data_IF_838891057952
#
_entry.id   IF_838891057952
#
_cell.length_a   1.000
_cell.length_b   1.000
_cell.length_c   1.000
_cell.angle_alpha   90.00
_cell.angle_beta   90.00
_cell.angle_gamma   90.00
#
_symmetry.space_group_name_H-M   'P 1'
#
loop_
_entity.id
_entity.type
_entity.pdbx_description
1 polymer ?
#
# COMPACT_ATOMS: atom_id res chain seq x y z
N UNK A 1 17.47 -33.84 -15.35
CA UNK A 1 16.85 -33.52 -14.18
C UNK A 1 17.43 -31.85 -13.98
N UNK A 2 17.14 -30.99 -14.45
CA UNK A 2 17.64 -29.45 -14.54
C UNK A 2 17.69 -28.74 -12.75
N UNK A 3 18.68 -28.81 -12.29
CA UNK A 3 19.21 -28.40 -10.38
C UNK A 3 18.52 -27.47 -10.57
N UNK A 4 18.47 -26.37 -11.50
CA UNK A 4 18.49 -24.82 -11.73
C UNK A 4 17.00 -24.44 -11.87
N UNK A 5 16.11 -24.75 -12.28
CA UNK A 5 14.70 -24.71 -13.37
C UNK A 5 15.21 -23.07 -14.27
N UNK A 6 16.24 -24.06 -15.20
CA UNK A 6 16.48 -22.81 -16.07
C UNK A 6 17.30 -22.20 -15.90
N UNK A 7 18.09 -21.96 -14.89
CA UNK A 7 18.95 -20.98 -13.78
C UNK A 7 20.53 -21.53 -14.14
N UNK A 8 21.63 -20.45 -13.99
CA UNK A 8 22.55 -21.17 -13.80
C UNK A 8 23.55 -21.30 -12.08
N UNK A 9 24.08 -22.40 -12.74
CA UNK A 9 24.49 -22.76 -10.94
C UNK A 9 25.71 -22.57 -10.98
N UNK A 10 26.66 -22.54 -9.82
CA UNK A 10 27.53 -22.49 -9.46
C UNK A 10 28.21 -23.59 -9.53
N UNK A 11 29.66 -23.84 -10.57
CA UNK A 11 30.26 -25.16 -10.64
C UNK A 11 31.43 -25.44 -9.38
N UNK A 12 31.26 -24.38 -8.98
CA UNK A 12 32.48 -24.74 -7.41
C UNK A 12 31.39 -25.46 -6.27
N UNK A 13 30.49 -24.90 -5.99
CA UNK A 13 29.30 -25.62 -4.91
C UNK A 13 28.26 -26.27 -5.68
N UNK A 14 28.04 -26.10 -6.88
CA UNK A 14 26.81 -26.66 -7.29
C UNK A 14 25.05 -25.91 -6.86
N UNK A 15 25.68 -24.94 -6.47
CA UNK A 15 24.85 -23.97 -5.97
C UNK A 15 24.01 -23.15 -7.18
N UNK A 16 22.76 -22.95 -7.08
CA UNK A 16 22.17 -21.90 -8.17
C UNK A 16 22.48 -20.13 -7.63
N UNK A 17 23.19 -19.85 -8.67
CA UNK A 17 23.98 -18.38 -8.74
C UNK A 17 22.02 -17.88 -8.25
N UNK A 18 21.07 -17.49 -9.47
CA UNK A 18 19.86 -16.89 -8.68
C UNK A 18 18.64 -18.17 -9.06
N UNK A 19 17.62 -18.02 -8.52
CA UNK A 19 15.87 -18.54 -8.35
C UNK A 19 15.09 -17.74 -9.25
N UNK A 20 14.37 -18.61 -9.79
CA UNK A 20 13.42 -17.52 -10.57
C UNK A 20 12.42 -16.98 -9.16
N UNK A 21 11.49 -15.97 -9.69
CA UNK A 21 10.51 -15.36 -8.46
C UNK A 21 9.84 -16.30 -8.28
N UNK A 22 9.14 -16.43 -6.52
CA UNK A 22 8.77 -16.85 -5.72
C UNK A 22 9.45 -18.93 -5.60
N UNK A 23 10.80 -18.49 -6.26
CA UNK A 23 11.55 -19.96 -5.47
C UNK A 23 12.62 -19.01 -4.51
N UNK A 24 13.40 -20.31 -3.68
CA UNK A 24 14.32 -19.92 -3.06
C UNK A 24 15.25 -21.47 -2.44
N UNK A 25 16.48 -21.48 -1.89
CA UNK A 25 17.18 -22.35 -1.46
C UNK A 25 18.27 -22.75 -2.73
N UNK A 26 19.03 -23.40 -1.98
CA UNK A 26 20.46 -24.18 -2.83
C UNK A 26 20.08 -24.20 -4.27
N UNK A 27 18.82 -25.30 -4.83
CA UNK A 27 18.95 -25.60 -5.51
C UNK A 27 17.39 -25.00 -6.59
N UNK A 28 16.63 -23.77 -5.81
CA UNK A 28 15.50 -22.93 -6.53
C UNK A 28 14.11 -24.34 -6.10
N UNK A 29 14.05 -25.34 -5.46
CA UNK A 29 13.02 -25.78 -5.63
C UNK A 29 12.19 -25.90 -4.09
N UNK A 30 12.72 -24.98 -3.44
CA UNK A 30 11.81 -24.39 -2.35
C UNK A 30 11.13 -23.29 -2.88
N UNK A 31 9.34 -23.12 -3.01
CA UNK A 31 9.09 -22.67 -3.39
C UNK A 31 8.63 -21.51 -1.84
N UNK A 32 8.29 -20.15 -2.00
CA UNK A 32 8.09 -19.29 -1.27
C UNK A 32 7.19 -19.59 -0.10
N UNK A 33 7.20 -19.36 1.15
CA UNK A 33 6.41 -19.33 2.41
C UNK A 33 5.26 -18.71 2.07
N UNK A 34 3.85 -19.13 2.23
CA UNK A 34 2.73 -18.17 2.69
C UNK A 34 2.85 -16.96 2.85
N UNK A 35 2.65 -16.25 1.93
CA UNK A 35 2.55 -14.56 2.07
C UNK A 35 3.47 -13.93 1.82
N UNK A 36 4.56 -14.06 1.25
CA UNK A 36 6.13 -14.19 0.74
C UNK A 36 5.61 -14.17 -1.04
N UNK A 37 5.90 -13.15 -1.54
CA UNK A 37 6.25 -13.50 -3.10
C UNK A 37 7.94 -12.68 -3.40
N UNK A 38 7.58 -13.57 -5.23
CA UNK A 38 8.88 -11.96 -5.99
C UNK A 38 9.92 -12.98 -5.92
N UNK A 39 10.83 -12.16 -6.45
CA UNK A 39 12.45 -12.45 -6.55
C UNK A 39 13.13 -12.59 -4.82
N UNK A 40 13.43 -13.75 -4.51
CA UNK A 40 13.80 -14.34 -2.98
C UNK A 40 12.84 -14.43 -2.08
N UNK A 41 11.24 -14.33 -2.42
CA UNK A 41 10.80 -14.30 -1.43
C UNK A 41 10.41 -12.90 -0.61
N UNK A 42 10.87 -11.98 -0.99
CA UNK A 42 11.30 -10.40 -0.20
C UNK A 42 9.88 -9.38 -0.20
N UNK A 43 8.74 -9.90 -1.21
CA UNK A 43 7.39 -8.82 -1.11
C UNK A 43 6.54 -9.87 0.32
N UNK A 44 5.92 -8.94 0.77
CA UNK A 44 5.00 -9.51 1.68
C UNK A 44 3.47 -9.29 0.99
N UNK A 45 2.71 -10.63 0.55
CA UNK A 45 1.27 -10.13 0.32
C UNK A 45 0.28 -9.44 0.99
N UNK A 46 -0.48 -8.85 0.37
CA UNK A 46 -1.60 -7.68 1.19
C UNK A 46 -2.42 -8.44 1.87
N UNK A 47 -2.61 -7.96 3.08
CA UNK A 47 -3.45 -8.71 4.12
C UNK A 47 -4.66 -8.56 3.66
N UNK A 48 -5.00 -7.69 2.51
CA UNK A 48 -6.76 -7.26 1.65
C UNK A 48 -6.85 -8.47 0.88
N UNK A 49 -6.06 -9.19 0.54
CA UNK A 49 -6.72 -10.38 -0.27
C UNK A 49 -7.74 -11.21 0.27
N UNK A 50 -9.00 -11.37 -0.66
CA UNK A 50 -9.96 -12.15 -0.09
C UNK A 50 -9.41 -13.55 0.50
N UNK A 51 -10.26 -14.22 1.65
CA UNK A 51 -9.78 -15.31 2.70
C UNK A 51 -8.19 -15.36 3.07
N UNK A 52 -7.80 -13.97 2.84
CA UNK A 52 -5.87 -13.65 3.44
C UNK A 52 -4.89 -14.28 2.64
N UNK A 53 -3.48 -14.16 3.41
CA UNK A 53 -2.35 -14.27 2.67
C UNK A 53 -1.95 -15.41 1.65
N UNK A 54 -2.93 -16.45 2.17
CA UNK A 54 -2.60 -17.52 1.13
C UNK A 54 -3.46 -17.98 0.25
N UNK A 55 -4.20 -16.93 -0.11
CA UNK A 55 -4.84 -16.62 -1.83
C UNK A 55 -3.66 -15.54 -2.90
N UNK A 56 -3.08 -15.56 -1.82
CA UNK A 56 -1.45 -14.53 -3.13
C UNK A 56 -1.19 -15.81 -3.45
N UNK A 57 -0.39 -15.23 -4.84
CA UNK A 57 0.29 -15.92 -5.62
C UNK A 57 1.79 -15.64 -5.44
N UNK A 58 2.44 -16.49 -5.43
CA UNK A 58 3.58 -16.60 -4.62
C UNK A 58 4.45 -16.33 -6.04
N UNK A 59 4.36 -16.25 -6.77
CA UNK A 59 5.27 -15.16 -8.07
C UNK A 59 5.23 -13.55 -7.98
N UNK A 60 3.53 -13.34 -8.34
CA UNK A 60 3.67 -11.96 -8.56
C UNK A 60 2.95 -11.15 -7.46
N UNK A 61 2.41 -11.86 -6.67
CA UNK A 61 2.14 -11.66 -5.65
C UNK A 61 0.30 -10.79 -5.58
N UNK A 62 -0.19 -11.60 -6.51
CA UNK A 62 -1.80 -11.17 -6.80
C UNK A 62 -2.41 -12.18 -6.01
N UNK A 63 -3.25 -11.22 -5.29
CA UNK A 63 -4.62 -12.12 -4.82
C UNK A 63 -5.46 -12.93 -5.66
N UNK A 64 -5.49 -14.53 -5.89
CA UNK A 64 -6.09 -14.96 -6.52
C UNK A 64 -7.73 -15.27 -6.11
N UNK A 65 -7.96 -14.92 -5.14
CA UNK A 65 -9.75 -14.68 -5.04
C UNK A 65 -9.89 -12.77 -5.14
N UNK A 66 -9.01 -12.42 -5.75
CA UNK A 66 -9.02 -10.50 -5.26
C UNK A 66 -9.30 -10.11 -4.08
N UNK A 67 -9.98 -9.13 -4.53
CA UNK A 67 -9.68 -7.93 -2.80
C UNK A 67 -10.75 -7.98 -1.99
N UNK A 68 -10.95 -7.54 -1.29
CA UNK A 68 -11.66 -6.95 0.17
C UNK A 68 -12.16 -5.81 -0.49
N UNK A 69 -13.05 -5.06 0.22
CA UNK A 69 -13.50 -4.29 -0.39
C UNK A 69 -12.71 -2.62 -0.73
N UNK A 70 -13.06 -1.65 -1.62
CA UNK A 70 -12.62 -1.00 -2.08
C UNK A 70 -10.42 -0.70 -1.48
N UNK A 71 -10.59 -2.25 -1.84
CA UNK A 71 -8.97 -2.42 -2.07
C UNK A 71 -8.56 -2.69 -4.18
N UNK A 72 -7.50 -1.90 -4.26
CA UNK A 72 -7.58 -2.17 -5.99
C UNK A 72 -6.74 -3.73 -6.60
N UNK A 73 -7.32 -4.29 -7.39
CA UNK A 73 -6.70 -5.30 -7.65
C UNK A 73 -5.48 -5.01 -8.88
N UNK A 74 -4.76 -5.95 -8.80
CA UNK A 74 -4.08 -7.39 -8.62
C UNK A 74 -3.35 -7.62 -6.88
N UNK A 75 -2.99 -6.63 -7.03
CA UNK A 75 -2.19 -6.62 -5.45
C UNK A 75 -2.84 -6.17 -4.23
N UNK A 76 -4.24 -5.75 -3.97
CA UNK A 76 -5.02 -5.33 -3.18
C UNK A 76 -4.51 -4.08 -2.22
N UNK A 77 -3.82 -3.18 -2.76
CA UNK A 77 -3.22 -2.12 -2.11
C UNK A 77 -4.08 -1.13 -2.12
N UNK A 78 -4.04 -0.36 -1.09
CA UNK A 78 -4.48 1.10 -0.85
C UNK A 78 -4.01 2.00 -1.19
N UNK A 79 -5.03 2.27 -2.61
CA UNK A 79 -4.52 3.52 -3.56
C UNK A 79 -5.08 4.74 -2.93
N UNK A 80 -5.94 4.62 -2.11
CA UNK A 80 -6.42 5.90 -1.22
C UNK A 80 -5.32 6.66 -1.24
N UNK A 81 -5.52 7.94 -1.40
CA UNK A 81 -4.52 8.86 -1.69
C UNK A 81 -5.12 9.44 0.12
N UNK A 82 -3.90 9.44 0.78
CA UNK A 82 -4.01 9.76 2.18
C UNK A 82 -3.98 11.06 2.23
N UNK A 83 -4.76 12.08 1.40
CA UNK A 83 -5.36 13.53 1.47
C UNK A 83 -6.73 13.61 1.13
N UNK A 84 -7.38 12.85 2.25
CA UNK A 84 -8.96 13.28 2.24
C UNK A 84 -9.47 13.23 3.78
N UNK A 85 -8.46 12.61 4.55
CA UNK A 85 -8.06 13.10 6.11
C UNK A 85 -7.66 14.41 5.75
N UNK A 86 -7.82 15.60 5.59
CA UNK A 86 -7.90 16.65 6.23
C UNK A 86 -8.24 16.26 7.39
N UNK A 87 -8.37 16.04 8.19
CA UNK A 87 -8.50 16.02 9.85
C UNK A 87 -8.63 17.31 10.35
N UNK A 88 -9.11 17.94 10.87
CA UNK A 88 -9.52 19.86 10.57
C UNK A 88 -7.86 20.27 10.95
N UNK A 89 -7.48 20.88 9.72
CA UNK A 89 -6.73 22.26 10.22
C UNK A 89 -7.23 23.11 11.20
N UNK A 90 -6.43 23.21 12.36
CA UNK A 90 -6.97 24.70 12.64
C UNK A 90 -7.05 26.15 12.39
N UNK A 91 -5.79 25.81 10.77
CA UNK A 91 -5.58 26.87 9.93
C UNK A 91 -6.80 27.48 9.82
N UNK A 92 -8.02 26.57 8.97
CA UNK A 92 -9.13 26.39 8.40
C UNK A 92 -10.37 27.62 9.13
N UNK A 93 -10.34 27.46 10.54
CA UNK A 93 -11.02 28.13 11.50
C UNK A 93 -10.22 29.43 11.61
N UNK A 94 -8.94 30.14 11.83
CA UNK A 94 -8.61 31.30 11.87
C UNK A 94 -9.29 32.22 10.79
N UNK A 95 -9.80 31.44 9.32
CA UNK A 95 -10.10 32.63 8.34
C UNK A 95 -11.25 33.16 8.31
N UNK A 96 -12.07 32.21 9.02
CA UNK A 96 -14.28 32.76 9.45
C UNK A 96 -13.82 33.53 10.39
N UNK A 97 -13.00 33.28 11.44
CA UNK A 97 -13.35 34.75 12.63
C UNK A 97 -13.16 35.82 12.16
N UNK A 98 -11.43 36.51 11.28
CA UNK A 98 -11.85 37.60 11.15
C UNK A 98 -12.80 38.39 10.28
N UNK A 99 -13.34 37.78 9.27
CA UNK A 99 -14.45 38.14 8.29
C UNK A 99 -15.71 38.66 9.72
N UNK A 100 -15.96 37.49 10.58
CA UNK A 100 -17.35 37.83 11.50
C UNK A 100 -17.18 38.95 12.34
N UNK A 101 -15.92 39.27 12.68
CA UNK A 101 -15.12 40.12 13.94
C UNK A 101 -15.53 41.40 13.02
N UNK A 102 -15.11 41.62 11.77
CA UNK A 102 -14.70 42.97 10.76
C UNK A 102 -16.53 43.22 10.38
N UNK A 103 -17.38 42.43 10.02
CA UNK A 103 -18.75 42.67 9.47
C UNK A 103 -19.16 42.97 10.80
N UNK A 104 -19.24 42.12 12.29
CA UNK A 104 -19.81 42.93 13.42
C UNK A 104 -20.13 44.29 14.19
N UNK A 105 -18.11 44.66 13.65
CA UNK A 105 -17.49 46.05 14.20
C UNK A 105 -18.17 46.82 13.14
N UNK A 106 -18.03 46.61 11.62
CA UNK A 106 -19.07 47.64 11.31
C UNK A 106 -20.61 47.69 11.00
N UNK A 107 -20.72 46.36 11.29
CA UNK A 107 -22.92 46.56 11.56
C UNK A 107 -22.70 47.71 13.26
N UNK A 108 -21.72 47.33 14.19
CA UNK A 108 -22.06 48.42 15.46
C UNK A 108 -22.04 49.71 15.20
N UNK A 109 -20.65 49.73 14.54
CA UNK A 109 -20.69 51.23 14.02
C UNK A 109 -21.88 51.82 13.43
N UNK A 110 -22.61 51.30 12.65
CA UNK A 110 -23.69 51.70 11.96
C UNK A 110 -24.51 51.80 12.24
N UNK A 111 -24.93 50.62 13.35
CA UNK A 111 -26.43 50.51 13.92
C UNK A 111 -25.91 51.27 15.15
N UNK A 112 -24.83 51.83 15.69
CA UNK A 112 -24.48 53.46 16.71
C UNK A 112 -24.82 54.47 16.06
N UNK A 113 -24.83 54.52 14.76
CA UNK A 113 -25.67 55.84 14.30
C UNK A 113 -27.44 56.22 14.49
N UNK A 114 -28.08 55.44 14.83
CA UNK A 114 -29.24 55.47 14.97
C UNK A 114 -29.56 56.02 16.54
N UNK A 115 -29.25 56.75 16.97
CA UNK A 115 -29.92 57.65 17.49
C UNK A 115 -29.66 59.23 17.52
#
# INVERSE_FOLDING_TARGET
>A
DDVCQNQTCDPATGDCISCEPGYIGPQCDEQCRTGLYGQGCFHLCSDFCKGGKYNCHFVNGHCMKGCEENFEPPLCQDTTPQNIVQQGSTAVFIAKSIIGSIVFFFLCIFAGFKD
#
